data_IF_388434873868
#
_entry.id   IF_388434873868
#
_cell.length_a   1.000
_cell.length_b   1.000
_cell.length_c   1.000
_cell.angle_alpha   90.00
_cell.angle_beta   90.00
_cell.angle_gamma   90.00
#
_symmetry.space_group_name_H-M   'P 1'
#
loop_
_entity.id
_entity.type
_entity.pdbx_description
1 polymer ?
#
# COMPACT_ATOMS: atom_id res chain seq x y z
N UNK A 1 -9.62 -24.61 29.77
CA UNK A 1 -8.85 -23.36 29.75
C UNK A 1 -9.77 -22.29 29.14
N UNK A 2 -9.53 -21.57 30.33
CA UNK A 2 -10.27 -19.91 30.57
C UNK A 2 -9.54 -19.29 29.16
N UNK A 3 -10.25 -18.55 28.44
CA UNK A 3 -9.60 -17.85 27.19
C UNK A 3 -8.98 -16.28 28.11
N UNK A 4 -7.78 -16.36 28.12
CA UNK A 4 -6.62 -14.82 28.54
C UNK A 4 -7.24 -14.58 27.58
N UNK A 5 -7.70 -13.47 27.80
CA UNK A 5 -7.85 -11.76 26.65
C UNK A 5 -6.64 -11.96 26.03
N UNK A 6 -6.85 -12.34 24.97
CA UNK A 6 -5.50 -11.53 23.72
C UNK A 6 -5.73 -10.80 23.66
N UNK A 7 -5.11 -9.80 24.00
CA UNK A 7 -4.74 -8.48 23.78
C UNK A 7 -3.75 -8.73 22.54
N UNK A 8 -4.55 -8.02 21.65
CA UNK A 8 -3.07 -7.78 20.28
C UNK A 8 -2.49 -7.16 20.44
N UNK A 9 -1.16 -6.07 21.10
CA UNK A 9 -0.73 -5.65 20.73
C UNK A 9 0.46 -5.63 19.74
N UNK A 10 0.39 -4.80 19.00
CA UNK A 10 1.63 -4.42 17.56
C UNK A 10 0.65 -3.19 16.30
N UNK A 11 -0.23 -2.13 16.79
CA UNK A 11 -0.83 -1.57 15.93
C UNK A 11 0.38 -0.39 15.87
N UNK A 12 1.24 -0.28 16.83
CA UNK A 12 2.35 0.96 17.03
C UNK A 12 3.17 0.99 15.56
N UNK A 13 2.38 0.98 14.62
CA UNK A 13 3.18 1.97 13.28
C UNK A 13 1.77 3.09 12.59
N UNK A 14 1.71 3.96 13.20
CA UNK A 14 1.81 5.20 12.56
C UNK A 14 2.80 6.11 12.33
N UNK A 15 3.71 5.58 12.07
CA UNK A 15 4.90 6.50 11.85
C UNK A 15 5.85 5.98 11.29
N UNK A 16 5.42 5.43 10.17
CA UNK A 16 6.57 6.08 8.74
C UNK A 16 6.28 4.89 7.46
N UNK A 17 5.39 6.03 7.04
CA UNK A 17 4.96 5.37 5.61
C UNK A 17 5.40 6.22 4.73
N UNK A 18 6.72 6.93 4.35
CA UNK A 18 7.73 7.47 3.39
C UNK A 18 6.78 5.95 2.48
N UNK A 19 6.47 6.41 1.30
CA UNK A 19 6.69 5.83 -0.27
C UNK A 19 6.54 4.14 -0.11
N UNK A 20 5.40 3.29 -0.27
CA UNK A 20 5.59 2.14 -0.91
C UNK A 20 5.34 1.65 -2.32
N UNK A 21 6.65 1.75 -3.17
CA UNK A 21 6.67 1.76 -4.19
C UNK A 21 6.14 0.47 -4.82
N UNK A 22 5.82 -0.12 -5.80
CA UNK A 22 5.59 -1.12 -6.92
C UNK A 22 7.24 -1.05 -6.98
N UNK A 23 7.81 -2.26 -7.42
CA UNK A 23 9.04 -2.89 -8.10
C UNK A 23 8.56 -3.49 -9.46
N UNK A 24 9.18 -2.70 -10.52
CA UNK A 24 8.85 -2.91 -11.96
C UNK A 24 9.30 -4.63 -12.26
N UNK A 25 8.29 -5.20 -12.74
CA UNK A 25 8.15 -6.01 -13.37
C UNK A 25 9.28 -6.81 -14.50
N UNK A 26 10.12 -7.32 -14.66
CA UNK A 26 11.37 -8.02 -15.63
C UNK A 26 10.70 -7.95 -16.71
N UNK A 27 10.70 -7.45 -18.01
CA UNK A 27 10.61 -8.24 -19.11
C UNK A 27 10.86 -9.52 -19.03
N UNK A 28 9.72 -10.21 -19.82
CA UNK A 28 10.35 -11.43 -20.42
C UNK A 28 11.03 -11.34 -21.95
N UNK A 29 12.26 -12.35 -21.57
CA UNK A 29 12.62 -12.73 -22.60
C UNK A 29 12.28 -13.11 -24.25
N UNK A 30 12.01 -12.31 -24.92
CA UNK A 30 11.65 -13.04 -26.79
C UNK A 30 12.90 -12.88 -27.35
N UNK A 31 13.40 -14.22 -27.57
CA UNK A 31 14.29 -14.83 -28.95
C UNK A 31 13.98 -14.43 -30.11
N UNK A 32 15.03 -13.92 -30.56
CA UNK A 32 15.73 -14.77 -32.10
C UNK A 32 14.92 -15.20 -32.79
N UNK A 33 14.59 -14.23 -33.49
CA UNK A 33 14.70 -15.29 -35.42
C UNK A 33 15.32 -13.93 -36.55
N UNK A 34 16.65 -13.55 -37.04
CA UNK A 34 16.88 -14.03 -38.21
C UNK A 34 16.39 -13.19 -39.68
N UNK A 35 17.34 -12.69 -40.17
CA UNK A 35 16.87 -12.16 -41.15
C UNK A 35 17.21 -12.75 -42.67
N UNK A 36 17.60 -12.73 -43.97
CA UNK A 36 17.48 -11.31 -44.80
C UNK A 36 17.01 -11.48 -46.39
N UNK A 37 17.36 -10.82 -46.87
CA UNK A 37 17.72 -9.72 -48.42
C UNK A 37 16.67 -9.42 -49.28
N UNK A 38 16.86 -8.29 -49.82
CA UNK A 38 17.82 -7.54 -50.29
C UNK A 38 17.34 -7.27 -51.91
N UNK A 39 17.00 -6.47 -52.50
CA UNK A 39 16.88 -5.98 -54.02
C UNK A 39 16.33 -4.74 -54.17
N UNK A 40 17.07 -3.71 -54.44
CA UNK A 40 16.79 -2.60 -55.59
C UNK A 40 17.13 -3.24 -56.26
N UNK A 41 17.30 -2.74 -58.13
CA UNK A 41 17.22 -1.24 -58.20
C UNK A 41 16.21 -0.75 -59.48
N UNK A 42 15.75 0.38 -60.09
CA UNK A 42 15.47 1.62 -60.97
C UNK A 42 14.45 1.08 -62.16
N UNK A 43 13.88 2.50 -62.36
CA UNK A 43 14.29 2.87 -63.58
C UNK A 43 13.39 4.25 -63.53
N UNK A 44 14.52 5.40 -64.68
CA UNK A 44 13.60 6.21 -64.65
C UNK A 44 13.19 7.06 -66.06
N UNK A 45 12.54 8.09 -66.22
CA UNK A 45 12.79 9.37 -66.77
C UNK A 45 11.35 10.05 -67.76
N UNK A 46 11.46 10.93 -67.10
CA UNK A 46 11.02 12.68 -68.09
C UNK A 46 9.55 12.39 -68.60
N UNK A 47 9.08 13.67 -68.94
CA UNK A 47 8.87 14.94 -69.06
C UNK A 47 7.83 15.89 -69.28
N UNK A 48 7.10 16.46 -68.65
CA UNK A 48 7.49 17.85 -69.16
C UNK A 48 6.40 19.16 -68.36
N UNK A 49 6.52 19.90 -67.92
CA UNK A 49 5.81 21.62 -68.10
C UNK A 49 5.25 21.65 -69.44
N UNK A 50 4.60 23.09 -69.52
CA UNK A 50 3.96 24.01 -67.97
C UNK A 50 2.53 24.72 -68.35
N UNK A 51 2.60 25.48 -66.92
CA UNK A 51 1.60 26.33 -67.27
C UNK A 51 0.74 27.02 -66.83
N UNK A 52 0.03 27.72 -65.82
CA UNK A 52 -1.02 28.87 -65.75
C UNK A 52 -2.77 28.00 -65.45
N UNK A 53 -2.97 28.80 -64.17
CA UNK A 53 -3.96 29.49 -63.74
C UNK A 53 -4.20 29.60 -61.96
N UNK A 54 -4.39 31.05 -61.51
CA UNK A 54 -5.68 31.64 -60.79
C UNK A 54 -5.47 31.72 -59.45
N UNK A 55 -5.43 32.71 -58.54
CA UNK A 55 -5.49 33.07 -57.53
C UNK A 55 -7.25 32.73 -57.28
N UNK A 56 -7.44 31.88 -56.43
CA UNK A 56 -8.49 32.52 -55.56
C UNK A 56 -8.47 32.30 -53.85
N UNK A 57 -9.29 32.22 -52.85
CA UNK A 57 -8.88 32.98 -51.68
C UNK A 57 -8.99 32.76 -50.31
N UNK A 58 -8.71 32.68 -49.09
CA UNK A 58 -8.65 32.88 -47.88
C UNK A 58 -9.68 31.72 -47.41
N UNK A 59 -9.79 30.59 -47.00
CA UNK A 59 -10.19 30.10 -46.20
C UNK A 59 -10.60 30.50 -44.61
N UNK A 60 -11.53 30.96 -44.23
CA UNK A 60 -11.89 30.82 -42.94
C UNK A 60 -11.91 29.82 -42.25
N UNK A 61 -11.46 29.65 -41.13
CA UNK A 61 -11.04 28.56 -40.06
C UNK A 61 -12.83 28.15 -39.58
N UNK A 62 -13.61 27.13 -39.84
CA UNK A 62 -14.49 27.18 -38.88
C UNK A 62 -14.61 26.73 -37.62
N UNK A 63 -15.64 27.70 -37.10
CA UNK A 63 -16.21 28.02 -35.42
C UNK A 63 -15.87 26.58 -34.83
N UNK A 64 -16.05 25.61 -35.47
CA UNK A 64 -16.14 24.71 -34.88
C UNK A 64 -15.15 24.49 -34.32
N UNK A 65 -13.79 25.01 -34.48
CA UNK A 65 -12.55 24.67 -34.14
C UNK A 65 -12.18 25.02 -32.80
N UNK A 66 -13.03 26.42 -32.83
CA UNK A 66 -13.03 27.51 -31.40
C UNK A 66 -13.71 26.75 -30.43
N UNK A 67 -15.11 25.70 -30.80
CA UNK A 67 -15.65 25.30 -29.97
C UNK A 67 -14.78 23.54 -29.19
N UNK A 68 -14.16 23.35 -29.52
CA UNK A 68 -13.25 22.23 -29.69
C UNK A 68 -12.37 22.42 -28.24
N UNK A 69 -11.86 23.89 -27.93
CA UNK A 69 -11.27 24.32 -27.11
C UNK A 69 -11.68 24.47 -25.71
N UNK A 70 -13.06 24.11 -24.95
CA UNK A 70 -13.32 24.27 -24.06
C UNK A 70 -14.19 22.77 -23.53
N UNK A 71 -13.85 22.04 -24.10
CA UNK A 71 -14.34 20.72 -23.41
C UNK A 71 -13.40 20.62 -21.84
N UNK A 72 -13.86 19.86 -21.28
CA UNK A 72 -13.32 19.58 -19.76
C UNK A 72 -12.09 18.19 -20.08
N UNK A 73 -11.16 17.80 -19.59
CA UNK A 73 -10.32 16.48 -20.22
C UNK A 73 -11.55 15.25 -20.42
N UNK A 74 -11.23 15.03 -21.62
CA UNK A 74 -12.43 13.63 -22.21
C UNK A 74 -13.34 12.72 -21.56
N UNK A 75 -14.39 13.40 -20.64
CA UNK A 75 -14.72 12.56 -19.10
C UNK A 75 -14.52 11.35 -19.45
N UNK A 76 -13.93 10.48 -20.00
CA UNK A 76 -13.55 8.70 -20.75
C UNK A 76 -11.71 9.24 -19.97
N UNK A 77 -10.89 9.90 -20.39
CA UNK A 77 -9.73 9.66 -19.42
C UNK A 77 -9.75 9.37 -18.46
N UNK A 78 -10.46 10.43 -17.47
CA UNK A 78 -10.33 10.48 -16.02
C UNK A 78 -11.43 9.43 -15.52
N UNK A 79 -12.34 8.79 -16.05
CA UNK A 79 -13.26 7.95 -15.98
C UNK A 79 -12.32 6.56 -16.22
N UNK A 80 -11.57 6.52 -16.92
CA UNK A 80 -10.79 5.60 -18.00
C UNK A 80 -9.83 5.44 -16.89
N UNK A 81 -8.88 6.39 -16.33
CA UNK A 81 -8.22 6.15 -15.06
C UNK A 81 -8.95 5.36 -13.69
N UNK A 82 -9.78 6.58 -13.90
CA UNK A 82 -10.73 5.92 -12.35
C UNK A 82 -11.21 4.38 -12.36
N UNK A 83 -11.27 3.65 -13.59
CA UNK A 83 -11.59 2.29 -13.83
C UNK A 83 -9.88 1.38 -13.64
N UNK A 84 -8.72 2.20 -13.31
CA UNK A 84 -7.86 1.38 -13.07
C UNK A 84 -7.35 0.68 -14.57
N UNK A 85 -8.02 1.36 -15.71
CA UNK A 85 -7.24 0.95 -17.05
C UNK A 85 -6.09 1.36 -17.43
N UNK A 86 -5.00 2.35 -16.65
CA UNK A 86 -4.02 2.77 -17.00
C UNK A 86 -3.28 3.22 -18.28
N UNK A 87 -2.92 2.18 -18.66
CA UNK A 87 -2.59 1.86 -20.06
C UNK A 87 -3.60 2.72 -20.63
N UNK A 88 -4.87 2.35 -21.33
CA UNK A 88 -5.52 3.53 -22.15
C UNK A 88 -5.64 4.70 -21.77
N UNK A 89 -5.74 4.85 -20.38
CA UNK A 89 -5.42 6.57 -19.98
C UNK A 89 -4.58 7.09 -20.16
N UNK A 90 -3.69 6.64 -20.18
CA UNK A 90 -2.29 7.18 -20.72
C UNK A 90 -2.13 7.04 -22.42
N UNK A 91 -2.59 6.63 -23.02
CA UNK A 91 -2.98 6.58 -24.44
C UNK A 91 -4.04 8.09 -24.37
N UNK A 92 -4.83 7.79 -24.31
CA UNK A 92 -5.98 9.08 -24.20
C UNK A 92 -5.04 10.61 -23.83
N UNK A 93 -4.38 10.35 -22.42
CA UNK A 93 -4.08 11.86 -21.75
C UNK A 93 -3.31 11.83 -23.36
N UNK A 94 -2.10 11.15 -23.59
CA UNK A 94 -1.27 11.73 -24.91
C UNK A 94 -2.02 12.23 -26.04
N UNK A 95 -2.82 11.31 -26.77
CA UNK A 95 -3.94 11.95 -27.68
C UNK A 95 -3.85 13.54 -27.23
N UNK A 96 -4.83 13.48 -25.84
CA UNK A 96 -5.53 14.82 -25.70
C UNK A 96 -4.36 15.64 -25.54
N UNK A 97 -2.78 15.81 -25.37
CA UNK A 97 -1.83 16.71 -24.92
C UNK A 97 -1.49 16.46 -26.30
N UNK A 98 -1.35 16.01 -27.78
CA UNK A 98 -1.41 15.82 -28.80
C UNK A 98 -2.30 16.81 -29.65
N UNK A 99 -3.50 16.76 -29.31
CA UNK A 99 -4.31 17.71 -29.68
C UNK A 99 -4.59 18.78 -28.95
N UNK A 100 -4.33 19.60 -27.63
CA UNK A 100 -4.29 20.32 -27.14
C UNK A 100 -3.14 20.62 -26.42
N UNK A 101 -1.60 20.87 -26.85
CA UNK A 101 -0.16 20.83 -26.60
C UNK A 101 -0.46 21.99 -24.92
N UNK A 102 -0.89 23.07 -24.80
CA UNK A 102 -1.35 24.01 -24.04
C UNK A 102 -1.88 23.45 -22.72
N UNK A 103 -2.37 22.47 -22.62
CA UNK A 103 -3.34 21.82 -21.37
C UNK A 103 -2.29 21.43 -20.63
N UNK A 104 -2.10 21.97 -19.29
CA UNK A 104 -1.68 22.11 -18.72
C UNK A 104 -1.84 20.87 -17.38
N UNK A 105 -3.26 20.71 -17.23
CA UNK A 105 -4.46 19.78 -16.46
C UNK A 105 -4.03 18.59 -17.09
N UNK A 106 -4.06 18.48 -18.67
CA UNK A 106 -3.88 16.71 -19.24
C UNK A 106 -2.07 16.19 -19.01
N UNK A 107 -1.45 17.08 -18.88
CA UNK A 107 0.04 16.79 -18.64
C UNK A 107 0.73 16.57 -17.32
N UNK A 108 -0.09 17.30 -16.52
CA UNK A 108 -0.37 16.44 -14.97
C UNK A 108 -0.62 14.98 -14.65
N UNK A 109 -2.05 15.05 -15.59
CA UNK A 109 -2.96 14.02 -15.62
C UNK A 109 -1.89 12.27 -16.09
N UNK A 110 -1.46 13.29 -16.96
CA UNK A 110 -0.25 12.14 -18.10
C UNK A 110 0.63 11.47 -17.03
N UNK A 111 1.34 12.73 -16.65
CA UNK A 111 2.48 12.19 -15.35
C UNK A 111 2.06 11.57 -14.30
N UNK A 112 0.86 12.02 -13.80
CA UNK A 112 0.46 10.57 -12.81
C UNK A 112 0.11 9.55 -13.13
N UNK A 113 -1.05 9.58 -14.69
CA UNK A 113 -1.11 7.91 -15.21
C UNK A 113 0.60 7.46 -15.30
N UNK A 114 1.56 8.12 -16.01
CA UNK A 114 2.50 7.56 -15.93
C UNK A 114 3.29 6.64 -15.03
N UNK A 115 3.36 7.65 -13.72
CA UNK A 115 3.76 7.29 -12.14
C UNK A 115 3.14 5.90 -11.89
N UNK A 116 1.65 6.01 -11.74
CA UNK A 116 1.30 4.60 -11.60
C UNK A 116 1.56 3.50 -12.47
N UNK A 117 1.94 3.87 -13.84
CA UNK A 117 2.34 2.87 -14.41
C UNK A 117 4.03 2.31 -14.37
N UNK A 118 4.73 2.94 -13.16
CA UNK A 118 5.56 2.85 -12.89
C UNK A 118 6.58 3.58 -13.97
N UNK A 119 5.93 4.99 -15.04
CA UNK A 119 6.91 4.87 -16.17
C UNK A 119 7.83 6.61 -15.29
N UNK A 120 8.34 6.32 -14.42
CA UNK A 120 8.88 7.56 -13.75
C UNK A 120 9.45 8.58 -14.30
N UNK A 121 10.53 8.26 -15.35
CA UNK A 121 11.17 9.63 -16.30
C UNK A 121 10.01 9.93 -17.34
N UNK A 122 9.05 9.46 -17.55
CA UNK A 122 8.16 10.21 -18.58
C UNK A 122 7.13 10.83 -17.85
N UNK A 123 6.84 10.34 -16.81
CA UNK A 123 5.87 11.20 -15.68
C UNK A 123 6.91 12.91 -15.50
N UNK A 124 8.24 12.19 -15.20
CA UNK A 124 8.89 13.52 -14.80
C UNK A 124 8.85 14.97 -15.67
N UNK A 125 9.24 14.27 -16.84
CA UNK A 125 8.91 14.98 -18.92
C UNK A 125 7.69 15.47 -18.43
N UNK A 126 6.35 14.72 -17.93
CA UNK A 126 5.29 15.30 -18.14
C UNK A 126 4.37 16.34 -17.08
N UNK A 127 5.12 16.19 -15.64
CA UNK A 127 5.10 17.52 -14.93
C UNK A 127 6.03 18.34 -15.35
N UNK A 128 7.26 18.16 -15.97
CA UNK A 128 7.87 19.48 -16.62
C UNK A 128 7.62 20.37 -17.09
N UNK A 129 6.70 19.43 -18.65
CA UNK A 129 5.71 20.00 -19.74
C UNK A 129 4.68 21.03 -18.63
N UNK A 130 3.98 20.60 -18.33
CA UNK A 130 2.82 21.14 -17.57
C UNK A 130 3.18 22.48 -16.26
N UNK A 131 4.77 22.38 -16.12
CA UNK A 131 5.05 23.52 -15.17
C UNK A 131 5.63 24.55 -16.10
N UNK A 132 5.75 24.48 -17.29
CA UNK A 132 6.55 25.28 -18.01
C UNK A 132 5.17 25.95 -18.91
N UNK A 133 4.17 24.77 -19.04
CA UNK A 133 2.63 26.12 -19.17
C UNK A 133 2.03 26.65 -18.12
N UNK A 134 2.30 26.11 -16.95
CA UNK A 134 1.58 26.97 -15.70
C UNK A 134 2.46 26.69 -14.56
N UNK A 135 3.76 27.43 -14.40
CA UNK A 135 4.45 27.56 -13.28
C UNK A 135 3.64 28.14 -11.92
N UNK A 136 2.97 27.93 -11.61
CA UNK A 136 2.28 28.38 -10.03
C UNK A 136 1.26 26.68 -10.25
N UNK A 137 1.29 25.85 -11.13
CA UNK A 137 0.28 24.72 -10.97
C UNK A 137 0.73 24.02 -9.62
N UNK A 138 0.28 23.83 -8.44
CA UNK A 138 0.35 23.64 -7.53
C UNK A 138 0.59 22.04 -7.41
N UNK A 139 -0.31 21.49 -8.34
CA UNK A 139 -0.47 19.90 -8.40
C UNK A 139 0.61 18.99 -9.12
N UNK A 140 0.87 20.22 -9.69
CA UNK A 140 1.91 19.74 -10.87
C UNK A 140 3.47 19.41 -10.30
N UNK A 141 3.91 20.54 -9.23
CA UNK A 141 4.99 20.65 -8.46
C UNK A 141 4.44 19.60 -7.16
N UNK A 142 3.63 19.17 -6.51
CA UNK A 142 3.51 18.36 -5.51
C UNK A 142 3.95 17.26 -6.01
N UNK A 143 3.25 16.38 -7.18
CA UNK A 143 3.53 15.48 -7.72
C UNK A 143 5.27 14.82 -8.01
N UNK A 144 5.44 16.34 -8.76
CA UNK A 144 7.18 16.15 -9.64
C UNK A 144 8.16 15.82 -8.46
N UNK A 145 7.70 16.76 -7.36
CA UNK A 145 9.20 16.80 -6.23
C UNK A 145 8.45 15.50 -5.16
N UNK A 146 7.25 14.95 -5.15
CA UNK A 146 7.10 13.66 -4.65
C UNK A 146 7.86 12.86 -5.33
N UNK A 147 7.55 12.47 -6.95
CA UNK A 147 8.44 11.54 -7.76
C UNK A 147 9.75 11.52 -7.41
N UNK A 148 10.41 13.18 -7.51
CA UNK A 148 12.17 13.19 -7.14
C UNK A 148 12.39 12.44 -5.78
N UNK A 149 11.61 13.31 -4.71
CA UNK A 149 11.93 11.94 -3.77
C UNK A 149 12.28 10.85 -3.08
N UNK A 150 10.86 10.52 -4.43
CA UNK A 150 10.68 9.17 -3.88
C UNK A 150 11.83 8.07 -4.72
N UNK A 151 12.77 8.90 -6.12
CA UNK A 151 13.86 8.54 -6.91
C UNK A 151 14.72 8.55 -6.45
N UNK A 152 15.36 9.41 -5.06
CA UNK A 152 16.77 9.90 -4.80
C UNK A 152 16.93 11.13 -5.14
N UNK A 153 16.14 11.79 -5.92
CA UNK A 153 16.32 12.98 -6.50
C UNK A 153 16.20 14.66 -5.46
N UNK A 154 15.98 14.46 -4.62
CA UNK A 154 15.60 15.54 -3.78
C UNK A 154 16.53 16.19 -3.74
N UNK A 155 18.05 16.13 -3.23
CA UNK A 155 18.84 17.47 -3.56
C UNK A 155 18.72 17.80 -4.54
N UNK A 156 18.82 17.47 -5.72
CA UNK A 156 18.56 18.01 -6.99
C UNK A 156 17.67 19.03 -6.99
N UNK A 157 16.14 18.39 -6.91
CA UNK A 157 15.09 19.26 -6.68
C UNK A 157 15.62 20.20 -5.64
N UNK A 158 16.08 20.71 -4.58
CA UNK A 158 15.96 21.51 -3.74
C UNK A 158 16.72 22.43 -4.59
N UNK A 159 17.98 21.93 -5.17
CA UNK A 159 19.54 23.06 -5.60
C UNK A 159 18.38 24.09 -6.62
N UNK A 160 17.91 23.25 -7.51
CA UNK A 160 16.80 23.56 -8.75
C UNK A 160 15.57 24.63 -8.27
N UNK A 161 14.84 24.02 -7.15
CA UNK A 161 14.04 25.13 -6.82
C UNK A 161 14.61 26.18 -6.06
N UNK A 162 15.99 26.19 -5.18
CA UNK A 162 16.33 27.61 -4.67
C UNK A 162 16.66 28.71 -6.10
N UNK A 163 17.56 27.91 -7.29
CA UNK A 163 17.89 28.86 -8.48
C UNK A 163 16.42 29.63 -8.69
N UNK A 164 15.41 29.01 -8.63
CA UNK A 164 14.24 29.73 -9.45
C UNK A 164 13.86 30.95 -8.38
N UNK A 165 13.57 30.23 -6.87
CA UNK A 165 13.17 31.26 -6.03
C UNK A 165 14.34 32.30 -5.84
N UNK A 166 15.32 32.12 -6.07
CA UNK A 166 16.60 33.34 -6.21
C UNK A 166 15.90 34.21 -7.80
N UNK A 167 15.38 33.95 -8.34
CA UNK A 167 14.92 34.49 -9.16
C UNK A 167 13.54 34.95 -9.75
N UNK A 168 13.13 34.37 -8.44
CA UNK A 168 11.00 34.89 -8.34
C UNK A 168 11.11 34.47 -6.35
N UNK A 169 11.45 35.28 -6.00
CA UNK A 169 11.29 35.22 -4.64
C UNK A 169 9.92 34.72 -4.42
N UNK A 170 8.85 35.32 -5.09
CA UNK A 170 7.68 35.69 -4.61
C UNK A 170 6.77 34.36 -4.63
N UNK A 171 7.08 33.24 -5.65
CA UNK A 171 6.81 32.33 -6.36
C UNK A 171 6.62 31.10 -4.94
N UNK A 172 5.00 31.40 -4.78
CA UNK A 172 4.51 30.41 -3.84
C UNK A 172 4.48 28.78 -3.88
N UNK A 173 4.09 28.69 -5.09
CA UNK A 173 4.07 27.31 -5.40
C UNK A 173 5.67 26.21 -5.35
N UNK A 174 6.57 26.72 -5.99
CA UNK A 174 7.54 26.28 -6.25
C UNK A 174 8.69 26.36 -4.36
N UNK A 175 7.84 27.17 -3.91
CA UNK A 175 7.93 27.42 -2.37
C UNK A 175 7.83 26.19 -1.41
N UNK A 176 6.56 25.92 -1.69
CA UNK A 176 5.74 24.54 -1.11
C UNK A 176 6.82 23.42 -1.90
N UNK A 177 6.80 23.38 -2.93
CA UNK A 177 7.51 22.73 -3.45
C UNK A 177 9.23 22.23 -2.61
N UNK A 178 9.69 23.07 -2.35
CA UNK A 178 10.65 23.52 -1.76
C UNK A 178 11.09 22.74 -0.38
N UNK A 179 9.71 23.24 0.46
CA UNK A 179 9.69 22.54 1.57
C UNK A 179 9.07 20.71 2.01
N UNK A 180 8.87 20.81 0.84
CA UNK A 180 8.12 19.01 0.71
C UNK A 180 10.14 18.28 -0.06
N UNK A 181 10.43 18.57 -0.43
CA UNK A 181 12.26 18.26 -0.89
C UNK A 181 12.92 18.41 0.48
N UNK A 182 12.68 19.32 1.26
CA UNK A 182 13.52 19.49 2.56
C UNK A 182 13.21 18.82 3.67
N UNK A 183 11.88 18.08 3.52
CA UNK A 183 11.25 17.45 4.54
C UNK A 183 11.98 15.61 4.04
N UNK A 184 11.91 16.02 2.48
CA UNK A 184 12.40 14.29 2.03
C UNK A 184 13.52 13.91 2.89
N UNK A 185 14.82 15.28 2.99
CA UNK A 185 16.06 14.70 3.11
C UNK A 185 15.88 15.46 4.79
N UNK A 186 14.90 15.44 5.62
CA UNK A 186 15.07 15.98 6.70
C UNK A 186 15.76 17.08 7.63
N UNK A 187 15.42 17.90 6.44
CA UNK A 187 15.84 19.36 6.58
C UNK A 187 15.02 19.76 7.82
N UNK A 188 14.23 19.42 8.97
CA UNK A 188 13.52 20.30 9.67
C UNK A 188 13.15 21.39 9.81
N UNK A 189 14.63 22.29 9.96
CA UNK A 189 14.64 23.72 10.45
C UNK A 189 14.20 24.84 9.21
N UNK A 190 15.45 24.26 8.06
CA UNK A 190 14.85 24.63 6.81
C UNK A 190 13.28 24.63 6.32
N UNK A 191 12.80 23.48 6.40
CA UNK A 191 11.60 23.42 6.36
C UNK A 191 10.49 24.15 6.76
N UNK A 192 10.73 24.28 7.88
CA UNK A 192 9.86 25.28 8.68
C UNK A 192 9.79 26.73 8.77
N UNK A 193 10.85 27.01 8.04
CA UNK A 193 11.58 28.36 7.73
C UNK A 193 10.52 28.69 6.40
N UNK A 194 11.09 28.10 5.08
CA UNK A 194 9.93 27.81 3.97
C UNK A 194 8.92 27.88 4.24
N UNK A 195 7.90 27.21 4.85
CA UNK A 195 6.81 27.15 5.58
C UNK A 195 6.14 28.28 6.34
N UNK A 196 6.85 29.25 7.03
CA UNK A 196 6.56 29.70 7.53
C UNK A 196 6.74 31.16 6.70
N UNK A 197 7.53 31.82 5.44
CA UNK A 197 7.64 32.40 4.60
C UNK A 197 6.53 32.09 3.83
N UNK A 198 5.62 31.08 3.65
CA UNK A 198 5.04 31.02 2.59
C UNK A 198 3.22 31.37 3.49
N UNK A 199 3.58 31.15 4.96
CA UNK A 199 2.46 31.41 5.46
C UNK A 199 2.45 33.11 5.90
N UNK A 200 3.57 33.73 5.64
CA UNK A 200 3.50 35.31 5.94
C UNK A 200 3.16 35.90 5.10
N UNK A 201 2.98 35.80 3.81
CA UNK A 201 2.83 35.76 2.00
C UNK A 201 1.32 35.34 2.55
N UNK A 202 0.97 34.58 1.96
CA UNK A 202 -0.49 33.80 2.30
C UNK A 202 -1.06 33.10 3.60
N UNK A 203 -1.44 33.64 4.74
CA UNK A 203 -1.69 33.50 6.11
C UNK A 203 -2.80 32.27 6.04
N UNK A 204 -3.55 31.50 4.79
CA UNK A 204 -4.67 30.95 4.65
C UNK A 204 -3.72 29.78 3.73
N UNK A 205 -2.87 29.46 3.15
CA UNK A 205 -2.43 28.61 2.60
C UNK A 205 -2.74 27.31 3.36
N UNK A 206 -3.60 26.21 3.06
CA UNK A 206 -3.54 25.56 3.63
C UNK A 206 -2.51 24.40 3.33
N UNK A 207 -2.42 24.54 2.33
CA UNK A 207 -1.08 23.00 1.85
C UNK A 207 0.17 23.84 3.07
N UNK A 208 0.38 24.93 2.85
CA UNK A 208 2.10 25.40 3.91
C UNK A 208 1.43 25.04 5.01
N UNK A 209 -0.11 25.31 5.81
CA UNK A 209 -0.22 24.15 7.36
C UNK A 209 -0.39 23.55 7.42
N UNK A 210 -0.67 22.14 6.66
CA UNK A 210 -0.48 20.75 6.46
C UNK A 210 1.53 20.43 6.53
N UNK A 211 2.01 20.97 5.76
CA UNK A 211 3.90 20.90 5.87
C UNK A 211 4.27 21.56 7.26
N UNK A 212 3.54 22.54 7.65
CA UNK A 212 4.67 23.10 8.78
C UNK A 212 4.12 22.15 10.04
N UNK A 213 2.46 21.40 9.83
CA UNK A 213 2.79 20.77 11.03
C UNK A 213 3.17 19.39 10.53
N UNK A 214 3.55 19.14 9.69
CA UNK A 214 4.38 17.63 9.36
C UNK A 214 5.67 17.66 9.86
N UNK A 215 6.47 18.79 9.65
CA UNK A 215 8.07 19.17 10.41
C UNK A 215 7.58 19.19 11.69
N UNK A 216 6.50 20.02 12.67
CA UNK A 216 6.26 19.71 13.99
C UNK A 216 5.73 18.01 14.59
N UNK A 217 5.23 17.63 13.46
CA UNK A 217 4.60 16.33 13.59
C UNK A 217 6.55 15.25 14.20
N UNK A 218 7.60 15.86 13.04
CA UNK A 218 8.67 15.03 13.16
C UNK A 218 9.87 15.44 14.16
N UNK A 219 9.41 16.51 14.89
CA UNK A 219 10.17 17.14 15.61
C UNK A 219 9.24 16.66 16.92
N UNK A 220 8.25 16.25 16.91
CA UNK A 220 7.30 15.59 18.61
C UNK A 220 6.98 16.87 18.99
N UNK A 221 7.02 17.94 18.18
CA UNK A 221 5.90 19.26 18.93
C UNK A 221 4.71 19.05 18.44
N UNK A 222 4.09 18.05 18.92
CA UNK A 222 2.53 17.28 18.54
C UNK A 222 1.76 18.95 19.04
N UNK A 223 1.28 19.21 19.76
CA UNK A 223 0.45 20.40 19.77
C UNK A 223 0.54 21.57 19.16
N UNK A 224 1.70 21.99 18.65
CA UNK A 224 1.71 23.14 17.95
C UNK A 224 1.42 22.54 16.02
N UNK A 225 1.73 20.82 16.10
CA UNK A 225 1.15 20.92 14.62
C UNK A 225 -0.58 20.72 14.72
N UNK A 226 -1.02 20.00 16.33
CA UNK A 226 -2.76 20.68 16.10
C UNK A 226 -3.21 21.58 16.03
N UNK A 227 -2.52 23.06 16.97
CA UNK A 227 -2.67 23.96 16.78
C UNK A 227 -2.92 24.58 14.86
N UNK A 228 -1.84 23.86 14.20
CA UNK A 228 -1.38 24.22 12.82
C UNK A 228 -2.78 23.73 12.04
N UNK A 229 -2.98 22.85 12.03
CA UNK A 229 -3.88 21.71 11.52
C UNK A 229 -5.22 21.92 12.05
N UNK A 230 -5.73 22.70 13.37
CA UNK A 230 -7.05 22.98 13.41
C UNK A 230 -7.49 24.38 12.73
N UNK A 231 -6.32 25.33 12.59
CA UNK A 231 -6.47 26.56 11.69
C UNK A 231 -6.74 25.80 10.36
N UNK A 232 -6.01 24.79 9.47
CA UNK A 232 -6.29 24.07 8.51
C UNK A 232 -7.46 23.92 8.15
N UNK A 233 -8.17 22.94 8.85
CA UNK A 233 -9.50 22.26 9.63
C UNK A 233 -10.68 23.60 8.98
N UNK A 234 -10.35 24.74 9.76
CA UNK A 234 -11.37 25.32 9.92
C UNK A 234 -11.39 26.20 8.50
N UNK A 235 -10.29 26.53 7.94
CA UNK A 235 -10.18 27.20 6.28
C UNK A 235 -11.05 26.16 5.40
N UNK A 236 -10.33 24.86 5.56
CA UNK A 236 -10.95 24.01 4.24
C UNK A 236 -11.79 22.82 5.28
N UNK A 237 -12.58 22.27 5.72
CA UNK A 237 -13.28 22.05 6.53
C UNK A 237 -13.81 20.28 5.93
N UNK A 238 -13.57 20.43 4.28
CA UNK A 238 -13.72 19.27 3.43
C UNK A 238 -12.51 18.51 2.89
N UNK A 239 -11.57 19.33 3.55
CA UNK A 239 -9.65 18.28 2.85
C UNK A 239 -9.36 17.36 3.86
N UNK A 240 -9.44 16.05 3.30
CA UNK A 240 -9.67 15.11 3.40
C UNK A 240 -7.81 14.79 4.10
N UNK A 241 -7.16 15.61 3.53
CA UNK A 241 -5.69 14.87 3.86
C UNK A 241 -5.54 15.88 5.08
N UNK A 242 -6.05 16.74 5.75
CA UNK A 242 -6.27 17.84 6.94
C UNK A 242 -6.30 16.83 7.87
N UNK A 243 -7.71 16.32 7.82
CA UNK A 243 -8.35 15.49 8.90
C UNK A 243 -7.51 13.75 8.80
N UNK A 244 -6.82 13.58 7.75
CA UNK A 244 -5.68 12.59 8.46
C UNK A 244 -4.38 13.46 9.31
N UNK A 245 -4.66 13.78 8.92
CA UNK A 245 -3.11 14.49 9.69
C UNK A 245 -2.93 14.68 10.75
N UNK A 246 -5.03 15.31 11.03
CA UNK A 246 -4.49 15.46 12.26
C UNK A 246 -4.85 14.23 13.46
N UNK A 247 -5.63 13.52 12.91
CA UNK A 247 -5.64 12.25 13.36
C UNK A 247 -4.47 11.46 13.60
N UNK A 248 -3.13 11.75 13.17
CA UNK A 248 -2.17 11.02 13.30
C UNK A 248 -1.45 12.06 14.30
N UNK A 249 -1.51 13.37 14.72
CA UNK A 249 -1.18 14.02 15.22
C UNK A 249 -1.88 14.00 17.11
N UNK A 250 -3.17 13.62 17.05
CA UNK A 250 -4.39 13.25 17.39
C UNK A 250 -4.07 12.07 18.42
N UNK A 251 -3.53 11.06 17.56
CA UNK A 251 -2.44 9.98 18.02
C UNK A 251 -1.62 9.86 19.24
N UNK A 252 -0.52 10.55 18.22
CA UNK A 252 0.36 10.94 18.85
C UNK A 252 0.77 11.95 20.68
N UNK A 253 -0.54 12.60 20.27
CA UNK A 253 -0.80 13.17 21.74
C UNK A 253 -1.70 12.42 22.70
N UNK A 254 -2.16 10.87 22.33
CA UNK A 254 -2.83 9.75 22.98
C UNK A 254 -4.33 9.93 22.85
N UNK A 255 -5.01 10.66 22.25
CA UNK A 255 -6.55 11.14 22.34
C UNK A 255 -6.77 10.17 21.43
N UNK A 256 -7.12 8.78 21.11
CA UNK A 256 -7.30 7.77 20.38
C UNK A 256 -8.73 7.89 19.68
N UNK A 257 -9.85 8.50 20.32
CA UNK A 257 -11.08 8.27 20.48
C UNK A 257 -11.37 9.96 19.47
N UNK A 258 -10.60 10.69 19.53
CA UNK A 258 -10.63 12.05 18.43
C UNK A 258 -9.82 12.04 17.31
N UNK A 259 -8.25 11.09 17.39
CA UNK A 259 -7.99 10.32 16.12
C UNK A 259 -9.06 9.24 14.89
N UNK A 260 -9.86 9.30 15.95
CA UNK A 260 -10.63 7.89 15.08
C UNK A 260 -11.68 8.93 14.64
N UNK A 261 -12.06 9.57 15.28
CA UNK A 261 -13.70 10.13 14.53
C UNK A 261 -12.79 11.44 13.11
N UNK A 262 -11.69 11.39 13.49
CA UNK A 262 -10.83 12.50 11.77
C UNK A 262 -10.65 11.40 11.33
N UNK A 263 -10.02 10.49 11.39
CA UNK A 263 -9.70 9.25 9.82
C UNK A 263 -11.09 9.12 9.40
N UNK A 264 -12.17 8.52 10.44
CA UNK A 264 -13.16 8.70 10.09
C UNK A 264 -14.02 9.76 9.03
N UNK A 265 -13.66 10.63 9.25
CA UNK A 265 -13.71 12.02 8.40
C UNK A 265 -12.81 12.17 7.23
N UNK A 266 -11.95 11.41 7.10
CA UNK A 266 -10.94 12.07 6.17
C UNK A 266 -11.13 10.70 5.26
N UNK A 267 -11.77 9.39 5.57
CA UNK A 267 -12.06 8.46 4.83
C UNK A 267 -13.79 8.58 4.38
N UNK A 268 -14.54 9.39 4.71
CA UNK A 268 -15.60 10.00 4.39
C UNK A 268 -15.71 10.89 2.88
N UNK A 269 -14.18 11.72 3.57
CA UNK A 269 -13.99 12.87 2.42
C UNK A 269 -14.11 12.45 1.15
N UNK A 270 -12.36 11.36 1.26
CA UNK A 270 -12.47 10.82 0.05
C UNK A 270 -12.24 9.32 0.20
N UNK A 271 -13.10 8.87 -1.01
CA UNK A 271 -13.45 7.18 -0.55
C UNK A 271 -12.24 6.52 -0.88
N UNK A 272 -11.54 6.94 -2.05
CA UNK A 272 -10.32 6.11 -2.18
C UNK A 272 -8.74 7.00 -1.76
N UNK A 273 -9.15 7.03 -0.73
CA UNK A 273 -7.87 7.46 0.38
C UNK A 273 -7.34 6.67 1.30
N UNK A 274 -6.62 5.61 0.84
CA UNK A 274 -5.86 4.51 1.31
C UNK A 274 -5.45 4.64 2.74
N UNK A 275 -4.66 5.72 2.78
CA UNK A 275 -4.09 6.08 3.93
C UNK A 275 -4.63 6.26 5.55
N UNK A 276 -6.09 7.42 4.80
CA UNK A 276 -6.84 7.34 5.80
C UNK A 276 -8.07 6.37 6.21
N UNK A 277 -8.05 5.10 5.45
CA UNK A 277 -8.88 3.89 5.39
C UNK A 277 -8.05 3.18 6.11
N UNK A 278 -6.60 2.52 6.03
CA UNK A 278 -5.90 1.51 7.12
C UNK A 278 -5.64 2.55 7.85
N UNK A 279 -5.48 3.91 8.13
CA UNK A 279 -5.61 4.11 9.91
C UNK A 279 -6.87 4.26 10.87
N UNK A 280 -7.59 4.68 10.11
CA UNK A 280 -9.32 4.40 10.48
C UNK A 280 -9.08 2.95 11.07
N UNK A 281 -8.82 1.44 9.81
CA UNK A 281 -9.26 0.00 10.05
C UNK A 281 -8.37 -0.41 11.04
N UNK A 282 -7.07 0.12 11.11
CA UNK A 282 -6.00 0.31 12.09
C UNK A 282 -6.81 0.44 13.78
N UNK A 283 -7.07 1.25 13.92
CA UNK A 283 -8.15 1.87 14.91
C UNK A 283 -8.86 1.16 15.50
N UNK A 284 -9.46 0.76 14.40
CA UNK A 284 -10.66 -0.54 15.04
C UNK A 284 -10.43 -1.84 14.51
N UNK A 285 -9.71 -2.36 14.71
CA UNK A 285 -8.55 -3.23 14.80
C UNK A 285 -9.03 -3.16 16.50
N UNK A 286 -7.76 -2.35 16.79
CA UNK A 286 -7.42 -2.44 18.28
C UNK A 286 -8.38 -1.86 19.23
N UNK A 287 -9.50 -1.52 18.56
CA UNK A 287 -11.08 -1.44 19.51
C UNK A 287 -11.54 -2.90 19.43
N UNK A 288 -11.21 -3.65 18.45
CA UNK A 288 -11.99 -5.52 18.13
C UNK A 288 -12.93 -5.25 17.82
N UNK A 289 -13.29 -4.06 16.94
CA UNK A 289 -14.54 -3.78 15.67
C UNK A 289 -13.93 -4.09 14.43
N UNK A 290 -13.77 -5.67 14.44
CA UNK A 290 -12.73 -6.46 12.99
C UNK A 290 -14.02 -6.52 12.12
N UNK A 291 -15.43 -6.24 12.38
CA UNK A 291 -16.44 -6.07 10.99
C UNK A 291 -15.99 -4.86 10.46
N UNK A 292 -16.21 -3.42 10.97
CA UNK A 292 -15.85 -2.02 10.51
C UNK A 292 -14.15 -2.23 10.35
N UNK A 293 -13.19 -2.92 10.68
CA UNK A 293 -12.28 -3.13 10.36
C UNK A 293 -12.30 -3.52 9.12
N UNK A 294 -12.75 -4.87 8.62
CA UNK A 294 -12.61 -5.59 7.46
C UNK A 294 -12.98 -4.52 6.66
N UNK A 295 -14.20 -3.64 6.41
CA UNK A 295 -14.71 -2.56 5.39
C UNK A 295 -13.61 -1.38 4.84
N UNK A 296 -13.57 -1.08 5.96
CA UNK A 296 -12.21 0.18 6.07
C UNK A 296 -10.80 -0.20 5.00
N UNK A 297 -10.33 -1.72 5.63
CA UNK A 297 -9.28 -2.19 5.23
C UNK A 297 -9.41 -3.21 3.65
N UNK A 298 -10.43 -3.64 3.49
CA UNK A 298 -10.58 -3.89 2.09
C UNK A 298 -10.86 -3.02 0.86
N UNK A 299 -11.46 -1.84 1.04
CA UNK A 299 -11.28 -0.55 0.64
C UNK A 299 -9.54 0.36 0.56
N UNK A 300 -9.11 0.20 1.73
CA UNK A 300 -7.75 0.68 1.54
C UNK A 300 -7.25 -0.02 0.38
N UNK A 301 -7.11 -1.46 0.45
CA UNK A 301 -6.52 -2.83 -0.26
C UNK A 301 -6.93 -2.37 -1.77
N UNK A 302 -7.98 -2.02 -2.14
CA UNK A 302 -8.70 -1.88 -3.17
C UNK A 302 -8.35 -0.13 -3.84
N UNK A 303 -7.96 0.67 -3.28
CA UNK A 303 -7.59 1.66 -3.65
C UNK A 303 -6.12 1.47 -3.67
N UNK A 304 -5.46 1.01 -2.87
CA UNK A 304 -3.64 0.55 -2.75
C UNK A 304 -3.45 -1.07 -3.56
N UNK A 305 -3.45 -1.68 -4.04
CA UNK A 305 -3.43 -3.08 -4.04
C UNK A 305 -2.04 -2.93 -3.58
N UNK A 306 -1.01 -2.73 -3.44
CA UNK A 306 0.26 -2.97 -2.78
C UNK A 306 0.75 -2.13 -1.42
N UNK A 307 -0.91 -1.90 -0.50
CA UNK A 307 -0.54 -1.10 0.50
C UNK A 307 -0.18 -2.14 1.67
N UNK A 308 1.41 -2.05 1.74
CA UNK A 308 2.16 -3.93 2.50
C UNK A 308 1.27 -3.56 4.14
N UNK A 309 0.96 -2.13 4.44
CA UNK A 309 0.07 -2.31 5.55
C UNK A 309 -1.04 -2.42 6.15
N UNK A 310 -1.50 -2.02 5.00
CA UNK A 310 -3.30 -2.10 4.86
C UNK A 310 -3.58 -3.53 4.74
N UNK A 311 -2.87 -4.23 4.03
CA UNK A 311 -2.56 -5.78 3.86
C UNK A 311 -2.69 -6.69 5.09
N UNK A 312 -1.51 -5.85 5.91
CA UNK A 312 -1.39 -7.06 7.10
C UNK A 312 -2.23 -6.48 8.28
N UNK A 313 -2.88 -5.16 8.20
CA UNK A 313 -4.03 -4.62 9.07
C UNK A 313 -5.25 -5.43 8.85
N UNK A 314 -5.35 -5.81 7.44
CA UNK A 314 -6.82 -6.79 6.41
C UNK A 314 -6.67 -8.25 7.23
N UNK A 315 -5.22 -8.69 7.30
CA UNK A 315 -5.17 -10.18 7.37
C UNK A 315 -5.45 -10.47 9.14
N UNK A 316 -5.27 -9.33 9.88
CA UNK A 316 -5.57 -9.11 11.34
C UNK A 316 -6.88 -9.15 11.72
N UNK A 317 -7.60 -8.29 10.73
CA UNK A 317 -9.14 -7.97 11.29
C UNK A 317 -9.68 -9.54 10.78
N UNK A 318 -9.18 -9.86 9.74
CA UNK A 318 -9.64 -11.47 9.13
C UNK A 318 -9.32 -12.22 10.08
N UNK A 319 -7.80 -12.57 10.90
CA UNK A 319 -8.30 -13.20 12.06
C UNK A 319 -8.71 -13.34 13.61
N UNK A 320 -9.40 -11.33 13.60
CA UNK A 320 -9.97 -11.40 14.99
C UNK A 320 -11.40 -11.65 14.37
N UNK A 321 -11.95 -11.71 13.26
CA UNK A 321 -13.00 -12.31 12.93
C UNK A 321 -13.40 -13.73 13.10
N UNK A 322 -12.01 -14.69 13.21
CA UNK A 322 -12.16 -16.05 12.90
C UNK A 322 -11.90 -16.83 11.63
N UNK A 323 -12.09 -15.80 10.64
CA UNK A 323 -11.35 -15.72 9.04
C UNK A 323 -10.34 -16.59 8.69
N UNK A 324 -9.93 -17.32 8.95
CA UNK A 324 -8.27 -17.64 9.07
C UNK A 324 -7.95 -18.26 7.42
N UNK A 325 -8.80 -18.32 6.66
CA UNK A 325 -8.40 -18.62 5.33
C UNK A 325 -8.28 -17.41 4.76
N UNK A 326 -8.96 -16.25 5.04
CA UNK A 326 -8.75 -14.64 4.31
C UNK A 326 -7.99 -13.72 4.98
N UNK A 327 -7.02 -14.11 6.34
CA UNK A 327 -6.17 -14.17 6.82
C UNK A 327 -4.75 -14.40 6.51
N UNK A 328 -4.75 -15.62 6.42
CA UNK A 328 -3.32 -16.38 5.61
C UNK A 328 -3.48 -15.67 4.28
N UNK A 329 -4.12 -15.90 3.30
CA UNK A 329 -4.53 -15.65 2.03
C UNK A 329 -3.87 -13.59 2.16
N UNK A 330 -4.09 -12.81 3.29
CA UNK A 330 -3.49 -11.27 3.06
C UNK A 330 -1.94 -11.81 3.50
N UNK A 331 -1.52 -12.21 4.65
CA UNK A 331 -0.13 -12.12 5.42
C UNK A 331 0.60 -13.07 3.94
N UNK A 332 0.18 -13.74 3.36
CA UNK A 332 0.70 -14.29 2.10
C UNK A 332 1.39 -13.46 1.23
N UNK A 333 0.29 -12.50 0.80
CA UNK A 333 0.33 -11.04 -0.55
C UNK A 333 1.44 -10.49 0.51
N UNK A 334 1.38 -10.21 1.55
CA UNK A 334 2.04 -8.92 2.54
C UNK A 334 3.48 -10.11 2.37
N UNK A 335 4.11 -11.19 2.33
CA UNK A 335 5.39 -11.84 2.13
C UNK A 335 5.92 -11.68 0.69
N UNK A 336 4.74 -11.82 0.04
CA UNK A 336 5.16 -11.79 -1.91
C UNK A 336 5.81 -9.76 -1.86
N UNK A 337 5.16 -8.83 -1.20
CA UNK A 337 5.73 -7.86 -1.18
C UNK A 337 6.92 -7.29 -0.88
N UNK A 338 6.62 -7.64 0.85
CA UNK A 338 7.39 -7.27 1.87
C UNK A 338 8.22 -8.35 2.60
N UNK A 339 8.89 -9.55 1.92
CA UNK A 339 9.28 -10.61 2.57
C UNK A 339 10.44 -10.65 4.02
N UNK A 340 10.93 -9.38 3.80
CA UNK A 340 11.62 -9.21 4.85
C UNK A 340 11.15 -8.48 6.43
N UNK A 341 9.54 -7.73 6.02
CA UNK A 341 8.95 -7.68 7.07
C UNK A 341 9.03 -8.33 8.67
N UNK A 342 9.36 -8.47 9.86
CA UNK A 342 9.10 -9.15 10.81
C UNK A 342 7.50 -9.41 11.11
N UNK A 343 7.12 -8.31 11.46
CA UNK A 343 5.12 -8.81 11.51
C UNK A 343 4.52 -9.34 10.89
N UNK A 344 4.76 -9.90 9.43
CA UNK A 344 4.12 -11.39 8.72
C UNK A 344 4.25 -12.05 9.37
N UNK A 345 5.82 -12.68 9.55
CA UNK A 345 5.99 -14.07 10.26
C UNK A 345 5.59 -14.03 11.92
N UNK A 346 5.24 -12.71 12.49
CA UNK A 346 4.54 -12.90 13.96
C UNK A 346 3.31 -13.21 13.60
N UNK A 347 2.46 -12.56 13.08
CA UNK A 347 1.00 -12.45 12.40
C UNK A 347 0.81 -13.92 11.97
N UNK A 348 1.85 -14.65 11.11
CA UNK A 348 1.78 -16.02 11.14
C UNK A 348 1.73 -17.26 11.79
N UNK A 349 2.51 -16.81 12.69
CA UNK A 349 3.08 -17.66 13.62
C UNK A 349 2.04 -17.80 14.95
N UNK A 350 1.24 -16.49 14.99
CA UNK A 350 -0.14 -15.99 16.17
C UNK A 350 -1.20 -17.23 14.94
N UNK A 351 -1.56 -17.04 13.59
CA UNK A 351 -2.74 -17.64 12.82
C UNK A 351 -2.64 -19.10 12.95
N UNK A 352 -1.51 -19.89 12.93
CA UNK A 352 -1.47 -21.39 13.40
C UNK A 352 -1.38 -21.79 14.93
N UNK A 353 -1.38 -20.62 16.05
CA UNK A 353 -1.76 -21.03 17.27
C UNK A 353 -3.48 -20.95 17.21
N UNK A 354 -4.22 -19.49 16.85
CA UNK A 354 -5.03 -19.15 16.81
C UNK A 354 -5.93 -20.23 15.69
N UNK A 355 -5.81 -20.46 15.01
CA UNK A 355 -6.39 -21.09 13.73
C UNK A 355 -6.20 -23.18 14.32
N UNK A 356 -7.38 -23.66 14.21
CA UNK A 356 -7.75 -24.81 13.79
C UNK A 356 -8.38 -25.87 12.65
N UNK A 357 -7.48 -25.58 11.54
CA UNK A 357 -8.22 -25.88 10.15
C UNK A 357 -8.09 -27.47 10.14
N UNK A 358 -9.23 -28.18 10.18
CA UNK A 358 -9.68 -29.57 10.20
C UNK A 358 -8.47 -30.02 9.11
N UNK A 359 -8.37 -29.82 8.42
CA UNK A 359 -7.38 -30.10 7.29
C UNK A 359 -5.81 -29.96 8.02
N UNK A 360 -5.15 -29.51 8.83
CA UNK A 360 -4.29 -29.24 9.27
C UNK A 360 -3.41 -30.12 10.44
N UNK A 361 -2.72 -31.43 10.55
CA UNK A 361 -2.31 -31.89 11.98
C UNK A 361 -1.93 -31.17 13.08
N UNK A 362 -2.23 -31.28 14.24
CA UNK A 362 -1.90 -30.13 15.48
C UNK A 362 -0.35 -30.33 15.71
N UNK A 363 0.34 -31.22 15.12
CA UNK A 363 1.76 -31.68 15.18
C UNK A 363 2.56 -30.49 14.28
N UNK A 364 2.28 -30.82 13.14
CA UNK A 364 2.40 -29.95 11.76
C UNK A 364 2.04 -28.16 12.34
N UNK A 365 1.02 -27.71 12.58
CA UNK A 365 0.54 -26.76 12.81
C UNK A 365 1.51 -26.33 13.63
N UNK A 366 1.46 -26.45 14.94
CA UNK A 366 2.66 -26.06 16.01
C UNK A 366 4.11 -26.05 15.81
N UNK A 367 4.55 -27.15 14.96
CA UNK A 367 5.92 -27.02 14.12
C UNK A 367 6.08 -25.66 13.22
N UNK A 368 5.03 -25.40 12.57
CA UNK A 368 5.22 -24.42 11.85
C UNK A 368 5.11 -23.28 12.62
N UNK A 369 4.46 -22.64 13.38
CA UNK A 369 4.41 -21.82 14.18
C UNK A 369 5.30 -21.82 14.95
N UNK A 370 6.14 -22.62 15.86
CA UNK A 370 7.60 -22.56 15.64
C UNK A 370 8.69 -21.89 14.41
N UNK A 371 8.39 -22.50 13.40
CA UNK A 371 9.73 -22.06 12.48
C UNK A 371 9.15 -20.64 11.67
N UNK A 372 8.09 -19.87 11.97
CA UNK A 372 7.75 -19.06 11.86
C UNK A 372 8.02 -18.04 12.78
N UNK A 373 8.10 -18.25 14.33
CA UNK A 373 8.83 -17.43 14.99
C UNK A 373 10.43 -17.64 15.01
N UNK A 374 10.84 -18.73 14.30
CA UNK A 374 12.42 -18.25 14.29
C UNK A 374 12.81 -17.06 12.96
N UNK A 375 11.60 -17.19 12.06
CA UNK A 375 11.99 -16.78 10.94
C UNK A 375 11.51 -15.09 11.10
N UNK A 376 10.79 -14.60 12.00
CA UNK A 376 10.52 -13.69 12.58
C UNK A 376 11.55 -12.71 13.56
N UNK A 377 12.51 -13.97 14.68
CA UNK A 377 13.59 -13.50 14.92
C UNK A 377 14.60 -13.50 14.04
N UNK A 378 14.65 -14.11 13.28
CA UNK A 378 15.88 -13.49 12.19
C UNK A 378 15.46 -12.45 11.41
N UNK A 379 14.72 -11.78 11.58
CA UNK A 379 14.29 -10.78 10.56
C UNK A 379 14.06 -9.57 11.79
N UNK A 380 14.73 -9.36 12.58
CA UNK A 380 14.87 -8.65 14.18
C UNK A 380 13.37 -8.42 15.06
N UNK A 381 12.99 -9.36 14.72
CA UNK A 381 11.70 -9.35 15.76
C UNK A 381 11.94 -9.71 17.25
N UNK A 382 11.06 -8.61 18.08
CA UNK A 382 11.76 -8.06 19.49
C UNK A 382 10.41 -8.77 20.38
N UNK A 383 9.02 -8.98 20.33
CA UNK A 383 8.51 -9.03 20.98
C UNK A 383 8.62 -9.98 22.14
N UNK A 384 8.52 -9.59 23.60
CA UNK A 384 8.89 -10.30 24.61
C UNK A 384 7.68 -11.45 24.70
N UNK A 385 6.72 -11.40 24.15
CA UNK A 385 5.61 -12.44 24.17
C UNK A 385 5.98 -13.76 23.65
N UNK A 386 6.77 -13.51 22.26
CA UNK A 386 7.30 -14.98 21.62
C UNK A 386 7.65 -16.10 22.61
N UNK A 387 8.53 -15.84 23.59
CA UNK A 387 9.24 -16.32 24.29
C UNK A 387 7.82 -17.42 24.67
N UNK A 388 7.12 -17.03 25.43
CA UNK A 388 5.74 -17.61 26.08
C UNK A 388 5.33 -18.54 25.53
N UNK A 389 5.18 -18.05 23.86
CA UNK A 389 4.48 -18.21 22.79
C UNK A 389 5.03 -19.88 22.29
N UNK A 390 6.48 -19.47 22.24
CA UNK A 390 7.59 -20.64 22.10
C UNK A 390 7.09 -21.70 22.70
N UNK A 391 7.64 -21.15 24.15
CA UNK A 391 6.88 -22.51 25.24
C UNK A 391 5.97 -23.26 25.57
N UNK A 392 4.98 -22.45 25.38
CA UNK A 392 3.28 -23.41 24.77
C UNK A 392 3.41 -24.27 24.23
N UNK A 393 3.70 -23.56 22.59
CA UNK A 393 4.07 -24.14 21.31
C UNK A 393 4.75 -25.75 21.87
N UNK A 394 5.93 -25.49 22.21
CA UNK A 394 6.69 -26.95 22.51
C UNK A 394 6.39 -27.52 23.41
N UNK A 395 5.79 -27.15 24.55
CA UNK A 395 4.74 -28.29 25.90
C UNK A 395 3.47 -28.76 25.10
N UNK A 396 2.35 -28.23 23.82
CA UNK A 396 1.83 -28.58 23.09
C UNK A 396 2.22 -29.87 22.38
N UNK A 397 3.30 -29.35 21.33
CA UNK A 397 4.06 -31.19 20.85
C UNK A 397 4.15 -31.86 21.46
N UNK A 398 5.24 -31.45 22.47
CA UNK A 398 5.82 -32.82 23.96
C UNK A 398 4.21 -33.63 23.82
N UNK A 399 3.47 -32.79 24.23
CA UNK A 399 1.83 -33.34 24.72
C UNK A 399 1.40 -34.23 23.72
N UNK A 400 1.00 -33.99 22.52
CA UNK A 400 0.81 -34.14 21.08
C UNK A 400 1.62 -35.69 21.10
N UNK A 401 2.35 -35.57 21.19
CA UNK A 401 3.83 -36.58 20.35
C UNK A 401 3.55 -37.91 21.77
N UNK A 402 3.39 -37.57 22.88
CA UNK A 402 3.04 -38.33 23.81
C UNK A 402 2.02 -39.23 23.54
N UNK A 403 0.79 -38.56 23.02
CA UNK A 403 -0.44 -39.13 22.83
C UNK A 403 -0.91 -39.98 21.74
N UNK A 404 -0.01 -39.81 20.56
CA UNK A 404 0.59 -40.43 19.50
C UNK A 404 0.78 -41.75 19.83
N UNK A 405 1.90 -41.64 20.81
CA UNK A 405 2.71 -42.91 20.96
C UNK A 405 1.74 -43.74 21.63
N UNK A 406 1.25 -42.99 22.76
CA UNK A 406 0.19 -43.71 23.53
C UNK A 406 -0.85 -44.85 22.57
N UNK A 407 -0.95 -44.07 21.80
CA UNK A 407 -1.96 -44.71 20.95
C UNK A 407 -2.05 -45.57 19.91
N UNK A 408 -0.39 -45.68 19.07
CA UNK A 408 0.55 -46.72 18.76
C UNK A 408 0.67 -47.31 19.83
N UNK A 409 1.22 -47.31 21.09
CA UNK A 409 1.13 -48.96 21.69
C UNK A 409 0.13 -49.52 21.97
N UNK A 410 -1.62 -49.05 22.42
CA UNK A 410 -2.37 -49.39 22.26
C UNK A 410 -2.97 -50.08 21.18
N UNK A 411 -2.80 -49.42 19.80
CA UNK A 411 -3.35 -50.15 18.72
C UNK A 411 -1.97 -51.63 18.38
N UNK A 412 -1.10 -51.57 18.91
CA UNK A 412 -0.08 -52.59 18.64
C UNK A 412 -0.55 -53.42 20.02
N UNK A 413 -1.12 -53.30 21.17
CA UNK A 413 -1.43 -53.98 21.91
C UNK A 413 -2.64 -55.05 21.73
N UNK A 414 -3.55 -54.19 20.99
CA UNK A 414 -4.96 -55.11 20.14
C UNK A 414 -4.65 -55.54 19.14
N UNK A 415 -3.91 -55.45 17.88
CA UNK A 415 -3.47 -56.16 17.14
C UNK A 415 -2.30 -57.46 17.56
N UNK A 416 -1.47 -57.45 18.34
CA UNK A 416 -0.77 -58.41 18.97
C UNK A 416 -2.42 -59.44 19.69
N UNK A 417 -3.46 -59.15 20.23
CA UNK A 417 -4.54 -59.59 20.76
C UNK A 417 -4.87 -60.30 19.98
N UNK A 418 -5.15 -59.74 18.99
CA UNK A 418 -6.18 -60.49 17.55
C UNK A 418 -5.50 -61.64 16.85
N UNK A 419 -4.31 -61.86 16.82
CA UNK A 419 -3.46 -62.67 16.61
C UNK A 419 -2.94 -63.62 17.08
N UNK A 420 -3.56 -63.31 18.54
CA UNK A 420 -3.43 -64.72 19.13
C UNK A 420 -4.66 -65.69 18.69
N UNK A 421 -4.85 -66.87 18.41
CA UNK A 421 -5.56 -67.46 18.64
C UNK A 421 -6.15 -68.18 20.13
N UNK A 422 -7.46 -68.10 19.60
CA UNK A 422 -7.92 -68.56 21.54
C UNK A 422 -7.40 -70.32 20.89
N UNK A 423 -6.71 -70.60 21.95
CA UNK A 423 -6.15 -71.97 22.07
C UNK A 423 -6.21 -72.28 23.61
N UNK A 424 -7.27 -72.87 24.05
CA UNK A 424 -7.41 -72.89 25.21
C UNK A 424 -8.56 -72.99 25.90
N UNK A 425 -9.91 -73.63 24.88
CA UNK A 425 -10.79 -74.55 26.06
C UNK A 425 -10.57 -75.86 25.34
N UNK A 426 -10.03 -77.01 26.54
CA UNK A 426 -10.29 -78.03 26.82
C UNK A 426 -11.22 -78.13 27.40
N UNK A 427 -12.44 -79.17 26.80
CA UNK A 427 -13.47 -79.76 27.59
C UNK A 427 -13.68 -80.48 29.03
N UNK A 428 -14.43 -80.11 30.00
CA UNK A 428 -14.24 -80.24 31.42
C UNK A 428 -14.46 -82.00 31.53
N UNK A 429 -13.72 -82.83 32.09
CA UNK A 429 -13.44 -84.15 32.33
C UNK A 429 -13.92 -84.15 33.61
N UNK A 430 -15.44 -84.79 34.18
CA UNK A 430 -15.93 -85.95 35.02
C UNK A 430 -15.25 -85.48 36.26
N UNK A 431 -16.30 -85.12 37.30
CA UNK A 431 -16.00 -85.47 38.78
C UNK A 431 -16.03 -87.09 38.70
N UNK A 432 -15.51 -87.59 39.94
CA UNK A 432 -15.24 -88.78 40.16
C UNK A 432 -15.75 -88.43 41.50
N UNK A 433 -17.19 -89.26 41.92
CA UNK A 433 -18.22 -89.61 42.91
C UNK A 433 -17.72 -90.71 43.33
N UNK A 434 -17.59 -90.40 44.81
CA UNK A 434 -17.20 -91.54 45.88
C UNK A 434 -18.11 -93.10 46.07
N UNK A 435 -17.75 -94.29 45.85
CA UNK A 435 -19.03 -95.01 46.41
C UNK A 435 -18.17 -96.08 47.48
N UNK A 436 -19.02 -96.66 48.55
CA UNK A 436 -18.14 -97.32 49.77
C UNK A 436 -18.11 -98.28 49.31
N UNK A 437 -16.54 -98.78 49.73
CA UNK A 437 -17.04 -99.96 51.04
C UNK A 437 -15.31 -100.26 51.02
#
# INVERSE_FOLDING_TARGET
MSPRRLLVPGLLLLASACATTPRPQAPAATAVSATPDAGTPATAEKKAAPQDAAKAPAQKEPEAAKKAALAPPSADALSVAQRGELTAAESSYKTQTERRPKDDAAWTNLGITQERLGKNDEAERSYRQALELAPDRQAAWDNLTRLQCRTGKASQAESSLRELLQAKPDALAPRIALVQALLCQKKLDAAATEAKRVLKSEERNVRAMQLLAQVYYRERKYELARMVLENARTLAPNEAATHNALGLVLLALGTKPAALESFKKASELKPDFAEARNNFGALLNEAQDHAAAVRELEAAVQAAPDFVSARLNLGNAYRGQGDFARALAEYQQVLRLAPALPDTWFNLAILHLDAEPKELDTLERLRSCLSFFEQYRARGGRDERVDDYVKDARKGIEREERRREREKREQLRKAQQAETPASGESPPSGRVAEEKK
#
